data_IF_319406318490
#
_entry.id   IF_319406318490
#
_cell.length_a   1.000
_cell.length_b   1.000
_cell.length_c   1.000
_cell.angle_alpha   90.00
_cell.angle_beta   90.00
_cell.angle_gamma   90.00
#
_symmetry.space_group_name_H-M   'P 1'
#
loop_
_entity.id
_entity.type
_entity.pdbx_description
1 polymer ?
#
# COMPACT_ATOMS: atom_id res chain seq x y z
N UNK A 1 -1.99 71.25 29.94
CA UNK A 1 -1.10 70.73 31.19
C UNK A 1 -2.59 69.87 31.77
N UNK A 2 -2.50 68.40 31.88
CA UNK A 2 -3.51 67.98 33.11
C UNK A 2 -2.49 66.11 32.87
N UNK A 3 -1.49 65.67 34.06
CA UNK A 3 -0.92 64.58 34.66
C UNK A 3 -2.17 63.86 34.98
N UNK A 4 -1.89 62.77 34.58
CA UNK A 4 -2.73 61.14 35.56
C UNK A 4 -1.84 60.71 35.62
N UNK A 5 -1.77 60.15 36.75
CA UNK A 5 -0.70 59.24 37.59
C UNK A 5 -1.84 58.29 37.47
N UNK A 6 -0.84 57.18 37.31
CA UNK A 6 -1.20 55.60 37.21
C UNK A 6 -0.92 55.01 38.94
N UNK A 7 -1.99 54.77 39.47
CA UNK A 7 -2.17 53.73 40.35
C UNK A 7 -1.69 52.16 40.24
N UNK A 8 -0.63 51.81 40.39
CA UNK A 8 -0.11 50.11 40.29
C UNK A 8 -0.67 49.43 41.75
N UNK A 9 -1.52 48.79 41.32
CA UNK A 9 -2.57 47.66 42.42
C UNK A 9 -1.55 46.05 42.65
N UNK A 10 -0.76 46.29 43.13
CA UNK A 10 -0.49 44.61 43.65
C UNK A 10 -1.34 43.82 44.17
N UNK A 11 -1.78 42.48 43.60
CA UNK A 11 -2.33 42.21 44.33
C UNK A 11 -1.93 40.76 45.05
N UNK A 12 -1.59 40.34 45.90
CA UNK A 12 -1.26 39.17 46.88
C UNK A 12 -1.56 37.39 45.45
N UNK A 13 -0.57 37.10 45.10
CA UNK A 13 -0.85 35.36 44.94
C UNK A 13 -0.30 34.50 46.00
N UNK A 14 -1.58 33.47 46.31
CA UNK A 14 -1.71 32.65 47.64
C UNK A 14 -1.37 31.39 46.90
N UNK A 15 -0.12 30.96 47.29
CA UNK A 15 0.77 29.62 46.18
C UNK A 15 -0.38 28.75 47.79
N UNK A 16 -1.31 27.97 47.13
CA UNK A 16 -1.83 26.59 47.97
C UNK A 16 -0.80 25.69 47.54
N UNK A 17 0.39 24.92 48.55
CA UNK A 17 0.43 23.93 48.08
C UNK A 17 -0.48 22.42 48.44
N UNK A 18 -0.44 21.75 47.79
CA UNK A 18 -1.10 20.54 48.13
C UNK A 18 0.06 19.59 48.06
N UNK A 19 0.43 19.21 49.00
CA UNK A 19 1.45 17.87 49.85
C UNK A 19 0.71 16.61 48.86
N UNK A 20 0.95 16.35 48.21
CA UNK A 20 0.76 14.53 47.62
C UNK A 20 1.77 13.61 48.35
N UNK A 21 1.39 13.40 49.25
CA UNK A 21 1.66 12.00 49.96
C UNK A 21 2.36 10.72 49.26
N UNK A 22 3.12 10.19 48.30
CA UNK A 22 2.96 8.79 47.95
C UNK A 22 3.72 7.92 48.41
N UNK A 23 2.58 7.19 48.85
CA UNK A 23 2.37 5.57 49.59
C UNK A 23 2.76 4.53 48.31
N UNK A 24 4.11 4.45 48.84
CA UNK A 24 4.30 3.42 47.45
C UNK A 24 4.20 1.93 47.79
N UNK A 25 2.89 1.11 46.98
CA UNK A 25 2.66 0.11 47.04
C UNK A 25 3.39 -0.86 46.27
N UNK A 26 4.38 -1.55 46.86
CA UNK A 26 4.89 -2.77 46.29
C UNK A 26 3.65 -3.85 45.61
N UNK A 27 3.85 -3.80 44.29
CA UNK A 27 3.03 -4.50 43.92
C UNK A 27 3.96 -5.70 42.93
N UNK A 28 4.39 -6.97 43.62
CA UNK A 28 5.00 -8.04 42.99
C UNK A 28 4.33 -8.54 41.42
N UNK A 29 4.96 -8.69 40.60
CA UNK A 29 3.95 -8.93 39.37
C UNK A 29 3.91 -10.56 39.59
N UNK A 30 2.46 -10.07 39.17
CA UNK A 30 1.38 -11.61 38.87
C UNK A 30 2.30 -11.95 37.52
N UNK A 31 2.92 -13.68 37.66
CA UNK A 31 2.77 -14.14 36.58
C UNK A 31 1.54 -14.56 36.05
N UNK A 32 1.34 -13.61 34.93
CA UNK A 32 -0.42 -13.99 34.05
C UNK A 32 0.11 -14.42 33.21
N UNK A 33 -1.03 -16.13 33.18
CA UNK A 33 -1.12 -17.11 32.62
C UNK A 33 -1.34 -16.81 30.72
N UNK A 34 -0.74 -16.48 29.98
CA UNK A 34 -0.80 -16.51 28.85
C UNK A 34 -1.47 -17.46 28.10
N UNK A 35 -3.15 -17.13 28.62
CA UNK A 35 -4.40 -17.29 27.88
C UNK A 35 -4.44 -17.50 26.66
N UNK A 36 -4.10 -18.95 25.85
CA UNK A 36 -4.25 -18.57 24.07
C UNK A 36 -5.61 -18.03 24.01
N UNK A 37 -5.42 -16.76 23.04
CA UNK A 37 -6.86 -16.47 22.48
C UNK A 37 -7.52 -17.96 21.69
N UNK A 38 -8.57 -18.31 22.45
CA UNK A 38 -9.28 -19.50 21.55
C UNK A 38 -9.44 -18.52 20.33
N UNK A 39 -9.18 -18.93 19.24
CA UNK A 39 -9.73 -18.60 17.82
C UNK A 39 -11.19 -18.79 17.89
N UNK A 40 -11.42 -17.83 18.15
CA UNK A 40 -13.72 -17.47 18.14
C UNK A 40 -13.73 -18.66 17.00
N UNK A 41 -14.39 -19.77 16.87
CA UNK A 41 -14.85 -20.79 16.10
C UNK A 41 -15.87 -19.60 14.97
N UNK A 42 -15.18 -19.04 13.92
CA UNK A 42 -16.37 -18.58 13.06
C UNK A 42 -17.72 -19.50 12.68
N UNK A 43 -18.42 -18.22 12.80
CA UNK A 43 -19.91 -18.56 12.96
C UNK A 43 -20.16 -19.40 11.24
N UNK A 44 -21.36 -19.79 10.95
CA UNK A 44 -21.67 -20.30 9.82
C UNK A 44 -21.51 -19.49 9.11
N UNK A 45 -20.18 -19.59 7.87
CA UNK A 45 -20.53 -18.73 6.34
C UNK A 45 -21.51 -18.39 5.38
N UNK A 46 -21.48 -17.34 5.31
CA UNK A 46 -22.72 -17.17 4.54
C UNK A 46 -22.48 -17.79 3.32
N UNK A 47 -23.48 -18.69 2.73
CA UNK A 47 -22.86 -19.12 1.14
C UNK A 47 -22.62 -17.84 0.55
N UNK A 48 -21.80 -18.55 -0.41
CA UNK A 48 -21.47 -17.74 -1.45
C UNK A 48 -20.11 -18.82 -2.80
N UNK A 49 -20.02 -18.69 -3.47
CA UNK A 49 -18.96 -19.02 -4.68
C UNK A 49 -18.05 -18.97 -4.51
N UNK A 50 -16.84 -19.65 -4.09
CA UNK A 50 -15.61 -19.52 -4.48
C UNK A 50 -14.88 -18.72 -5.28
N UNK A 51 -15.67 -19.32 -6.71
CA UNK A 51 -15.37 -19.13 -8.11
C UNK A 51 -15.85 -17.54 -8.08
N UNK A 52 -16.44 -16.83 -7.58
CA UNK A 52 -16.91 -15.50 -7.84
C UNK A 52 -16.17 -14.26 -6.93
N UNK A 53 -15.45 -13.91 -7.75
CA UNK A 53 -14.46 -12.44 -7.16
C UNK A 53 -15.11 -11.10 -7.17
N UNK A 54 -16.11 -11.04 -7.90
CA UNK A 54 -17.17 -9.88 -8.23
C UNK A 54 -17.04 -9.15 -6.61
N UNK A 55 -17.39 -7.84 -6.84
CA UNK A 55 -17.31 -6.72 -5.90
C UNK A 55 -16.35 -5.73 -5.68
N UNK A 56 -16.72 -5.00 -4.86
CA UNK A 56 -15.63 -3.94 -4.60
C UNK A 56 -14.98 -4.74 -3.05
N UNK A 57 -13.92 -4.45 -3.21
CA UNK A 57 -13.09 -4.78 -2.31
C UNK A 57 -12.11 -3.76 -1.61
N UNK A 58 -11.60 -3.92 -0.25
CA UNK A 58 -11.29 -2.79 0.27
C UNK A 58 -9.86 -3.88 1.04
N UNK A 59 -8.23 -3.12 1.24
CA UNK A 59 -7.68 -3.71 2.03
C UNK A 59 -8.18 -3.57 3.46
N UNK A 60 -7.64 -4.74 4.22
CA UNK A 60 -8.35 -4.61 6.08
C UNK A 60 -6.86 -4.67 6.62
N UNK A 61 -5.54 -4.75 5.88
CA UNK A 61 -4.81 -4.78 6.80
C UNK A 61 -4.27 -3.72 7.74
N UNK A 62 -3.67 -3.34 8.67
CA UNK A 62 -2.80 -2.93 9.42
C UNK A 62 -2.03 -2.04 8.06
N UNK A 63 -1.76 -0.73 7.94
CA UNK A 63 -1.37 -0.42 6.90
C UNK A 63 0.10 -0.54 6.59
N UNK A 64 0.69 -1.61 6.12
CA UNK A 64 1.74 -1.90 5.88
C UNK A 64 1.98 -1.55 4.15
N UNK A 65 2.71 -0.65 3.85
CA UNK A 65 2.87 0.00 2.51
C UNK A 65 4.30 -1.06 1.36
N UNK A 66 4.13 -2.42 2.13
CA UNK A 66 5.44 -3.17 1.55
C UNK A 66 5.06 -4.32 1.04
N UNK A 67 5.72 -5.20 -0.16
CA UNK A 67 5.34 -6.19 -0.67
C UNK A 67 5.52 -7.03 0.48
N UNK A 68 6.62 -7.38 1.53
CA UNK A 68 6.35 -8.24 2.35
C UNK A 68 7.59 -7.51 3.48
N UNK A 69 7.03 -8.12 4.72
CA UNK A 69 7.48 -7.87 6.09
C UNK A 69 9.29 -8.76 5.78
N UNK A 70 9.03 -9.19 5.29
CA UNK A 70 10.24 -10.01 5.26
C UNK A 70 10.96 -9.30 3.82
N UNK A 71 12.49 -8.83 4.25
CA UNK A 71 13.53 -8.62 3.30
C UNK A 71 13.81 -9.26 2.75
N UNK A 72 13.86 -8.98 1.57
CA UNK A 72 14.22 -9.56 0.27
C UNK A 72 15.73 -10.06 -0.18
N UNK A 73 16.33 -11.19 -0.55
CA UNK A 73 17.52 -11.03 -0.94
C UNK A 73 17.95 -10.46 -2.14
N UNK A 74 18.54 -9.58 -2.20
CA UNK A 74 18.55 -8.65 -3.82
C UNK A 74 19.99 -8.91 -4.38
N UNK A 75 20.03 -9.39 -5.44
CA UNK A 75 21.46 -8.80 -6.71
C UNK A 75 22.15 -7.55 -6.18
N UNK A 76 23.41 -7.43 -6.37
CA UNK A 76 23.75 -6.49 -6.34
C UNK A 76 23.34 -5.14 -7.06
N UNK A 77 23.15 -5.47 -8.59
CA UNK A 77 21.78 -4.83 -9.33
C UNK A 77 20.79 -4.24 -8.54
N UNK A 78 19.98 -4.90 -8.01
CA UNK A 78 18.78 -4.77 -7.50
C UNK A 78 19.10 -3.73 -5.99
N UNK A 79 20.23 -4.15 -5.45
CA UNK A 79 20.57 -3.30 -4.03
C UNK A 79 21.02 -1.96 -4.55
N UNK A 80 21.44 -1.93 -5.48
CA UNK A 80 22.05 -0.46 -6.11
C UNK A 80 20.86 0.56 -6.79
N UNK A 81 19.97 -0.45 -7.21
CA UNK A 81 18.25 0.53 -7.48
C UNK A 81 18.02 0.90 -6.33
N UNK A 82 17.79 -0.11 -5.42
CA UNK A 82 16.39 0.37 -3.96
C UNK A 82 17.54 1.31 -3.01
N UNK A 83 18.94 1.44 -3.13
CA UNK A 83 19.74 2.32 -3.00
C UNK A 83 19.44 3.86 -2.92
N UNK A 84 19.42 3.44 -4.52
CA UNK A 84 19.08 4.85 -5.70
C UNK A 84 17.36 5.73 -4.97
N UNK A 85 16.66 4.73 -4.50
CA UNK A 85 14.99 4.85 -4.16
C UNK A 85 15.38 5.56 -2.99
N UNK A 86 14.69 7.24 -2.99
CA UNK A 86 14.29 8.21 -1.91
C UNK A 86 12.78 8.01 -1.51
N UNK A 87 12.82 7.02 -0.62
CA UNK A 87 11.49 7.12 -0.51
C UNK A 87 10.78 7.91 0.72
N UNK A 88 9.22 8.25 0.61
CA UNK A 88 8.68 9.11 1.79
C UNK A 88 8.12 8.19 2.82
N UNK A 89 8.28 6.88 3.11
CA UNK A 89 7.90 6.14 4.16
C UNK A 89 8.83 5.17 4.58
N UNK A 90 8.74 4.26 5.37
CA UNK A 90 9.49 3.81 6.64
C UNK A 90 10.55 4.16 6.72
N UNK A 91 11.64 2.76 6.85
CA UNK A 91 12.83 3.33 7.87
C UNK A 91 14.13 4.32 6.78
N UNK A 92 14.16 4.75 5.61
CA UNK A 92 14.85 5.11 4.59
C UNK A 92 13.73 6.37 4.42
N UNK A 93 12.99 6.73 4.82
CA UNK A 93 12.47 7.58 4.62
C UNK A 93 13.03 9.05 4.69
N UNK A 94 12.93 10.17 3.85
CA UNK A 94 13.24 11.30 2.99
C UNK A 94 12.19 12.11 3.19
N UNK A 95 12.43 13.59 3.57
CA UNK A 95 11.21 14.64 2.95
C UNK A 95 10.82 14.67 1.60
N UNK A 96 9.63 14.28 1.57
CA UNK A 96 9.10 14.16 0.34
C UNK A 96 9.58 15.28 -1.02
N UNK A 97 9.67 16.75 -0.94
CA UNK A 97 10.60 17.18 -1.62
C UNK A 97 12.02 16.43 -2.15
N UNK A 98 13.13 15.62 -1.03
CA UNK A 98 13.80 15.54 -1.65
C UNK A 98 13.72 13.89 -2.51
N UNK A 99 12.53 13.27 -2.36
CA UNK A 99 12.31 11.86 -2.88
C UNK A 99 12.25 11.82 -4.16
N UNK A 100 12.22 10.82 -5.08
CA UNK A 100 12.06 10.50 -5.81
C UNK A 100 11.04 9.29 -6.97
N UNK A 101 10.22 9.42 -5.79
CA UNK A 101 8.80 8.37 -6.14
C UNK A 101 8.20 9.04 -7.36
N UNK A 102 8.02 7.83 -8.58
CA UNK A 102 7.46 8.05 -9.55
C UNK A 102 6.54 8.76 -9.25
N UNK A 103 5.20 8.37 -8.78
CA UNK A 103 4.11 8.15 -8.57
C UNK A 103 3.64 10.08 -7.77
N UNK A 104 4.70 10.54 -7.37
CA UNK A 104 4.78 12.38 -7.23
C UNK A 104 5.22 13.27 -8.46
N UNK A 105 5.05 12.17 -9.37
CA UNK A 105 5.23 12.91 -10.85
C UNK A 105 3.83 12.19 -11.82
N UNK A 106 2.76 11.71 -11.44
CA UNK A 106 1.78 11.22 -11.88
C UNK A 106 1.83 10.05 -12.56
N UNK A 107 3.03 9.31 -12.38
CA UNK A 107 3.76 7.99 -13.07
C UNK A 107 2.67 6.97 -12.40
N UNK A 108 1.81 6.29 -13.27
CA UNK A 108 1.24 5.26 -12.71
C UNK A 108 1.94 4.32 -11.88
N UNK A 109 1.32 3.90 -10.47
CA UNK A 109 1.91 2.87 -9.72
C UNK A 109 2.45 1.64 -10.32
N UNK A 110 1.89 1.31 -10.83
CA UNK A 110 1.72 -0.47 -11.42
C UNK A 110 1.43 -1.42 -10.11
N UNK A 111 1.40 -2.55 -11.21
CA UNK A 111 1.42 -4.12 -10.25
C UNK A 111 2.77 -4.46 -9.43
N UNK A 112 3.14 -4.92 -8.57
CA UNK A 112 1.59 -5.12 -7.52
C UNK A 112 1.49 -3.87 -6.28
N UNK A 113 1.92 -2.87 -6.54
CA UNK A 113 1.63 -1.83 -5.63
C UNK A 113 0.45 -1.10 -5.63
N UNK A 114 -0.69 -1.43 -6.66
CA UNK A 114 -1.55 -0.52 -6.88
C UNK A 114 -2.50 -1.72 -6.03
N UNK A 115 -2.49 -2.85 -6.05
CA UNK A 115 -3.27 -3.92 -5.16
C UNK A 115 -3.22 -3.58 -3.80
N UNK A 116 -2.34 -3.16 -3.44
CA UNK A 116 -2.00 -2.64 -1.54
C UNK A 116 -1.94 -1.21 -1.15
N UNK A 117 -2.91 -0.70 -2.31
CA UNK A 117 -2.37 1.30 -1.90
C UNK A 117 -3.60 1.83 -0.63
N UNK A 118 -2.39 1.43 0.30
CA UNK A 118 -3.49 2.24 1.27
C UNK A 118 -4.85 1.89 1.82
N UNK A 119 -5.34 2.37 2.99
CA UNK A 119 -6.70 2.30 3.55
C UNK A 119 -7.66 2.32 2.78
N UNK A 120 -7.48 3.47 1.99
CA UNK A 120 -8.63 4.04 1.15
C UNK A 120 -8.90 3.93 -0.25
N UNK A 121 -7.95 3.63 -0.64
CA UNK A 121 -8.00 2.92 -2.35
C UNK A 121 -9.06 1.45 -2.72
N UNK A 122 -9.65 1.54 -3.28
CA UNK A 122 -10.53 0.60 -3.01
C UNK A 122 -10.53 -0.10 -4.74
N UNK A 123 -10.89 -1.74 -5.15
CA UNK A 123 -10.41 -2.49 -6.79
C UNK A 123 -12.05 -2.73 -6.52
N UNK A 124 -12.89 -2.65 -7.34
CA UNK A 124 -13.70 -3.11 -8.01
C UNK A 124 -13.29 -4.74 -9.09
N UNK A 125 -13.62 -5.70 -8.57
CA UNK A 125 -13.62 -6.52 -9.45
C UNK A 125 -15.21 -7.41 -10.46
N UNK A 126 -14.46 -7.40 -11.53
CA UNK A 126 -15.90 -7.83 -12.73
C UNK A 126 -15.38 -8.78 -13.08
N UNK A 127 -16.16 -9.71 -13.49
CA UNK A 127 -15.89 -11.58 -14.31
C UNK A 127 -16.53 -11.28 -15.44
N UNK A 128 -16.54 -11.42 -16.37
CA UNK A 128 -16.89 -11.44 -17.46
C UNK A 128 -16.54 -12.77 -18.33
N UNK A 129 -16.88 -13.51 -19.49
CA UNK A 129 -17.05 -14.58 -20.09
C UNK A 129 -15.28 -15.10 -20.51
N UNK A 130 -14.93 -14.16 -21.14
CA UNK A 130 -13.63 -14.57 -21.37
C UNK A 130 -12.33 -13.82 -20.50
N UNK A 131 -12.48 -13.09 -19.45
CA UNK A 131 -11.49 -12.47 -18.66
C UNK A 131 -12.46 -12.11 -17.15
N UNK A 132 -11.33 -11.66 -16.14
CA UNK A 132 -11.57 -10.75 -15.17
C UNK A 132 -10.83 -9.41 -14.97
N UNK A 133 -11.56 -8.64 -14.92
CA UNK A 133 -11.65 -6.93 -14.93
C UNK A 133 -11.35 -6.75 -13.33
N UNK A 134 -10.23 -5.95 -13.14
CA UNK A 134 -9.45 -5.27 -11.82
C UNK A 134 -10.02 -3.96 -12.26
N UNK A 135 -10.53 -2.83 -11.60
CA UNK A 135 -11.14 -1.03 -11.74
C UNK A 135 -10.68 -1.03 -10.29
N UNK A 136 -9.36 -0.18 -10.45
CA UNK A 136 -8.81 0.97 -9.46
C UNK A 136 -9.46 2.09 -9.40
N UNK A 137 -9.82 2.43 -7.87
CA UNK A 137 -10.08 4.15 -7.64
C UNK A 137 -9.43 4.72 -8.03
N UNK A 138 -7.90 4.61 -7.97
CA UNK A 138 -6.82 5.24 -8.09
C UNK A 138 -6.39 4.89 -9.30
N UNK A 139 -6.64 6.66 -9.69
CA UNK A 139 -6.47 7.04 -11.22
C UNK A 139 -7.51 6.42 -12.15
N UNK A 140 -8.69 5.87 -11.85
CA UNK A 140 -9.41 5.40 -12.31
C UNK A 140 -9.28 4.14 -13.71
N UNK A 141 -7.96 3.45 -13.13
CA UNK A 141 -7.34 2.40 -14.02
C UNK A 141 -7.80 0.80 -14.42
N UNK A 142 -7.59 0.76 -15.39
CA UNK A 142 -8.53 -1.07 -15.38
C UNK A 142 -7.17 -1.94 -15.95
N UNK A 143 -7.62 -3.16 -15.17
CA UNK A 143 -6.23 -4.39 -15.78
C UNK A 143 -7.32 -5.48 -16.05
N UNK A 144 -7.51 -5.70 -17.46
CA UNK A 144 -7.98 -7.38 -17.86
C UNK A 144 -6.92 -8.52 -17.48
N UNK A 145 -7.41 -9.52 -17.24
CA UNK A 145 -6.89 -10.58 -16.69
C UNK A 145 -7.69 -11.68 -17.90
N UNK A 146 -7.06 -12.16 -18.83
CA UNK A 146 -7.88 -12.97 -19.41
C UNK A 146 -7.98 -14.48 -18.97
N UNK A 147 -9.31 -14.73 -19.36
CA UNK A 147 -9.18 -16.34 -18.20
C UNK A 147 -9.69 -17.33 -20.18
N UNK A 148 -9.58 -17.12 -21.26
CA UNK A 148 -9.96 -17.46 -21.94
C UNK A 148 -8.93 -18.75 -22.68
N UNK A 149 -7.58 -18.91 -21.58
CA UNK A 149 -6.84 -19.80 -22.06
C UNK A 149 -5.94 -19.46 -23.05
N UNK A 150 -5.47 -17.84 -23.55
CA UNK A 150 -4.51 -17.91 -23.91
C UNK A 150 -3.41 -17.63 -23.60
N UNK A 151 -2.12 -17.59 -24.33
CA UNK A 151 -0.49 -17.60 -23.48
C UNK A 151 -0.34 -16.20 -22.83
N UNK A 152 0.69 -15.64 -22.40
CA UNK A 152 0.94 -14.28 -22.16
C UNK A 152 1.62 -14.22 -23.52
N UNK A 153 1.93 -12.68 -24.02
CA UNK A 153 2.30 -12.44 -25.30
C UNK A 153 3.79 -12.33 -25.26
N UNK A 154 4.38 -13.18 -25.91
CA UNK A 154 5.94 -13.62 -26.55
C UNK A 154 6.93 -12.42 -26.60
N UNK A 155 6.82 -11.09 -27.17
CA UNK A 155 7.03 -9.56 -27.14
C UNK A 155 6.33 -8.85 -26.20
N UNK A 156 6.02 -9.09 -25.31
CA UNK A 156 5.41 -8.58 -23.63
C UNK A 156 6.38 -8.02 -23.24
N UNK A 157 7.89 -7.80 -22.97
CA UNK A 157 9.52 -7.19 -22.83
C UNK A 157 9.46 -6.58 -23.86
N UNK A 158 9.16 -6.19 -25.20
CA UNK A 158 9.52 -5.32 -26.03
C UNK A 158 8.60 -3.86 -26.00
N UNK A 159 7.07 -4.56 -25.04
CA UNK A 159 6.40 -3.47 -25.46
C UNK A 159 5.62 -3.40 -23.91
N UNK A 160 6.44 -3.20 -22.68
CA UNK A 160 5.97 -2.98 -21.47
C UNK A 160 4.58 -2.17 -21.34
N UNK A 161 4.38 -2.23 -20.08
CA UNK A 161 2.91 -2.06 -19.70
C UNK A 161 3.10 -1.70 -18.19
N UNK A 162 2.22 -0.29 -17.83
CA UNK A 162 2.15 -0.18 -16.38
C UNK A 162 1.98 -1.23 -15.51
N UNK A 163 0.53 -1.75 -16.36
CA UNK A 163 -0.12 -2.60 -15.39
C UNK A 163 0.60 -4.15 -15.36
N UNK A 164 0.93 -4.37 -17.00
CA UNK A 164 1.62 -5.72 -17.66
C UNK A 164 0.23 -6.42 -18.30
N UNK A 165 0.98 -7.81 -18.36
CA UNK A 165 0.17 -8.85 -19.38
C UNK A 165 -0.35 -9.24 -18.41
N UNK A 166 -1.15 -9.81 -18.58
CA UNK A 166 -2.22 -10.80 -17.24
C UNK A 166 -3.07 -12.14 -18.02
N UNK A 167 -2.87 -13.22 -17.14
CA UNK A 167 -3.90 -14.41 -18.01
C UNK A 167 -3.97 -15.09 -16.65
N UNK A 168 -5.27 -15.67 -16.37
CA UNK A 168 -6.09 -16.08 -15.23
C UNK A 168 -6.34 -17.64 -15.47
N UNK A 169 -6.46 -18.34 -14.51
CA UNK A 169 -7.00 -19.67 -14.66
C UNK A 169 -7.15 -20.02 -13.32
N UNK A 170 -8.38 -20.64 -13.33
CA UNK A 170 -8.56 -21.59 -11.30
C UNK A 170 -8.03 -22.89 -11.35
N UNK A 171 -7.31 -23.23 -10.07
CA UNK A 171 -6.95 -24.23 -9.17
C UNK A 171 -6.88 -24.48 -8.20
N UNK A 172 -8.32 -24.89 -8.47
CA UNK A 172 -9.11 -25.54 -7.56
C UNK A 172 -10.35 -24.14 -7.07
N UNK A 173 -10.22 -23.69 -5.57
CA UNK A 173 -10.58 -22.83 -5.87
C UNK A 173 -9.92 -21.63 -5.11
N UNK A 174 -8.83 -21.59 -6.06
CA UNK A 174 -7.72 -20.37 -6.17
C UNK A 174 -7.64 -19.88 -7.61
N UNK A 175 -8.38 -18.76 -8.05
CA UNK A 175 -7.77 -17.84 -8.85
C UNK A 175 -6.29 -17.11 -9.30
N UNK A 176 -5.53 -18.55 -10.04
CA UNK A 176 -4.09 -17.82 -10.11
C UNK A 176 -3.84 -16.83 -11.41
N UNK A 177 -3.27 -15.96 -11.18
CA UNK A 177 -2.62 -14.96 -12.21
C UNK A 177 -1.40 -14.99 -12.27
N UNK A 178 -0.68 -15.05 -13.50
CA UNK A 178 0.78 -15.30 -14.15
C UNK A 178 0.61 -13.76 -15.03
N UNK A 179 1.74 -12.95 -14.41
CA UNK A 179 1.80 -11.51 -15.19
C UNK A 179 3.33 -11.12 -15.62
N UNK A 180 3.77 -10.54 -16.89
CA UNK A 180 5.08 -10.46 -16.98
C UNK A 180 4.93 -8.75 -18.18
N UNK A 181 5.98 -8.34 -18.48
CA UNK A 181 6.11 -7.23 -19.03
C UNK A 181 5.59 -6.09 -18.68
N UNK A 182 6.39 -5.82 -17.50
CA UNK A 182 5.99 -4.98 -16.60
C UNK A 182 6.46 -3.57 -16.47
N UNK A 183 6.60 -1.98 -16.79
CA UNK A 183 7.22 -1.14 -16.45
C UNK A 183 8.41 -1.12 -16.09
N UNK A 184 9.99 -0.90 -15.97
CA UNK A 184 10.55 -1.35 -15.09
C UNK A 184 10.72 -0.43 -14.04
N UNK A 185 9.70 1.69 -14.37
CA UNK A 185 10.14 2.61 -13.78
C UNK A 185 9.19 2.43 -12.47
N UNK A 186 8.01 1.36 -12.35
CA UNK A 186 7.26 1.55 -11.19
C UNK A 186 8.10 0.97 -9.72
N UNK A 187 7.77 0.88 -8.84
CA UNK A 187 8.27 0.32 -7.80
C UNK A 187 7.12 -0.81 -7.73
N UNK A 188 7.88 -1.65 -6.61
CA UNK A 188 7.09 -2.54 -5.98
C UNK A 188 5.68 -2.58 -5.33
N UNK A 189 6.14 -1.21 -3.98
CA UNK A 189 5.96 -1.27 -2.53
C UNK A 189 6.11 0.66 -2.62
N UNK A 190 5.78 1.38 -1.10
CA UNK A 190 5.96 2.22 -1.08
C UNK A 190 7.50 2.66 0.19
N UNK A 191 8.60 1.20 -0.04
CA UNK A 191 9.64 1.18 0.43
C UNK A 191 10.60 1.32 -0.54
N UNK A 192 10.34 1.59 -1.90
CA UNK A 192 11.35 1.58 -3.46
C UNK A 192 11.83 0.57 -3.69
N UNK A 193 10.88 -0.66 -2.99
CA UNK A 193 11.75 -2.16 -3.71
C UNK A 193 11.57 -1.75 -5.19
N UNK A 194 12.67 -2.09 -6.23
CA UNK A 194 12.57 -1.83 -7.81
C UNK A 194 11.98 -3.38 -7.98
N UNK A 195 12.40 -3.54 -9.62
CA UNK A 195 12.46 -4.09 -10.16
C UNK A 195 12.99 -3.82 -11.88
N UNK A 196 13.12 -5.16 -12.70
CA UNK A 196 13.27 -4.81 -13.89
C UNK A 196 12.45 -5.58 -14.88
N UNK A 197 12.83 -5.50 -15.72
CA UNK A 197 12.22 -5.71 -17.08
C UNK A 197 11.65 -7.42 -16.95
N UNK A 198 12.59 -8.37 -16.54
CA UNK A 198 12.14 -9.61 -16.49
C UNK A 198 11.61 -10.36 -15.17
N UNK A 199 10.44 -9.16 -14.93
CA UNK A 199 9.71 -9.31 -13.45
C UNK A 199 8.96 -10.08 -13.90
N UNK A 200 8.63 -10.92 -13.39
CA UNK A 200 7.01 -12.56 -13.07
C UNK A 200 6.72 -12.16 -12.31
N UNK A 201 5.45 -11.89 -11.69
CA UNK A 201 4.22 -11.96 -11.10
C UNK A 201 3.48 -12.80 -11.16
N UNK A 202 3.16 -13.62 -10.17
CA UNK A 202 2.18 -14.86 -9.37
C UNK A 202 1.39 -14.07 -8.51
N UNK A 203 0.12 -13.95 -8.75
CA UNK A 203 -0.87 -13.77 -7.76
C UNK A 203 -1.95 -14.73 -7.49
N UNK A 204 -2.45 -14.95 -6.53
CA UNK A 204 -3.01 -16.22 -6.02
C UNK A 204 -4.32 -15.50 -5.39
N UNK A 205 -5.22 -15.69 -5.97
CA UNK A 205 -6.68 -15.25 -4.60
C UNK A 205 -7.30 -15.91 -4.47
N UNK A 206 -7.81 -16.43 -3.36
CA UNK A 206 -8.97 -17.34 -2.56
C UNK A 206 -10.11 -16.34 -1.72
N UNK A 207 -11.20 -16.87 -2.26
CA UNK A 207 -12.39 -15.83 -1.47
C UNK A 207 -12.41 -17.15 -0.40
N UNK A 208 -12.36 -17.02 1.19
CA UNK A 208 -12.23 -17.57 2.25
C UNK A 208 -13.75 -17.49 2.63
N UNK A 209 -14.57 -16.57 2.37
CA UNK A 209 -15.96 -16.63 2.52
C UNK A 209 -16.40 -15.36 1.31
N UNK A 210 -18.11 -15.08 2.07
CA UNK A 210 -18.42 -13.92 1.60
C UNK A 210 -17.89 -12.99 1.31
N UNK A 211 -17.25 -12.17 2.37
CA UNK A 211 -17.12 -11.06 2.92
C UNK A 211 -15.63 -10.56 2.66
N UNK A 212 -14.64 -11.61 2.64
CA UNK A 212 -13.56 -12.05 2.74
C UNK A 212 -12.62 -12.28 1.44
N UNK A 213 -11.46 -11.69 0.78
CA UNK A 213 -11.02 -12.40 -0.72
C UNK A 213 -9.53 -11.81 0.20
N UNK A 214 -8.65 -13.29 0.00
CA UNK A 214 -6.78 -13.00 0.06
C UNK A 214 -6.52 -12.98 -1.01
N UNK A 215 -5.32 -12.49 -0.94
CA UNK A 215 -4.15 -12.77 -2.38
C UNK A 215 -2.74 -12.87 -1.36
N UNK A 216 -1.89 -13.95 -2.64
CA UNK A 216 -0.52 -14.34 -1.83
C UNK A 216 -0.08 -13.60 -3.27
N UNK A 217 0.94 -13.18 -2.92
CA UNK A 217 2.02 -12.75 -4.46
C UNK A 217 3.29 -13.29 -4.36
N UNK A 218 3.70 -14.40 -5.52
CA UNK A 218 5.01 -14.90 -5.61
C UNK A 218 5.89 -13.94 -6.82
N UNK A 219 7.08 -13.02 -7.00
CA UNK A 219 7.98 -12.26 -7.13
C UNK A 219 9.08 -13.34 -7.70
N UNK A 220 9.65 -13.01 -8.94
CA UNK A 220 10.24 -13.37 -9.41
C UNK A 220 11.44 -12.78 -10.50
N UNK A 221 11.91 -11.99 -10.15
CA UNK A 221 13.15 -11.54 -11.21
C UNK A 221 14.47 -11.68 -11.01
N UNK A 222 15.25 -12.15 -11.40
CA UNK A 222 16.55 -12.76 -11.72
C UNK A 222 17.33 -11.71 -11.35
N UNK A 223 17.35 -10.19 -12.08
CA UNK A 223 18.15 -9.46 -12.20
C UNK A 223 18.09 -8.45 -10.87
N UNK A 224 16.84 -8.85 -10.71
CA UNK A 224 16.77 -7.73 -9.02
C UNK A 224 17.21 -8.54 -8.04
N UNK A 225 16.48 -9.68 -7.66
CA UNK A 225 16.31 -10.51 -6.39
C UNK A 225 17.12 -11.92 -6.82
N UNK A 226 17.59 -12.78 -5.68
CA UNK A 226 18.57 -13.95 -5.76
C UNK A 226 17.48 -15.16 -5.88
N UNK A 227 16.44 -14.98 -5.12
CA UNK A 227 15.57 -15.52 -5.02
C UNK A 227 14.26 -15.40 -5.46
N UNK A 228 13.10 -15.60 -5.87
CA UNK A 228 11.75 -15.42 -5.57
C UNK A 228 11.23 -14.72 -4.35
N UNK A 229 10.65 -13.94 -4.54
CA UNK A 229 10.48 -13.39 -3.26
C UNK A 229 8.88 -13.53 -2.91
N UNK A 230 8.55 -13.53 -1.78
CA UNK A 230 6.57 -13.68 -1.79
C UNK A 230 6.61 -12.83 -0.76
N UNK A 231 4.95 -12.54 -0.96
CA UNK A 231 4.37 -11.09 -0.08
C UNK A 231 3.94 -11.84 1.07
N UNK A 232 3.59 -11.13 2.05
CA UNK A 232 2.52 -11.86 3.08
C UNK A 232 1.42 -11.52 2.32
N UNK A 233 0.24 -12.73 3.09
CA UNK A 233 -0.88 -12.74 2.58
C UNK A 233 -1.99 -11.28 3.11
N UNK A 234 -2.63 -10.94 1.91
CA UNK A 234 -3.17 -9.70 1.88
C UNK A 234 -4.62 -9.89 1.67
N UNK A 235 -5.23 -9.16 2.78
CA UNK A 235 -6.70 -9.10 2.90
C UNK A 235 -7.53 -8.69 2.94
N UNK A 236 -8.31 -8.97 2.20
CA UNK A 236 -9.55 -7.70 1.48
C UNK A 236 -10.68 -8.15 2.13
N UNK A 237 -11.69 -7.09 2.82
CA UNK A 237 -12.59 -7.04 3.07
C UNK A 237 -13.66 -6.48 1.45
N UNK A 238 -15.40 -6.92 1.38
CA UNK A 238 -16.21 -6.90 0.25
C UNK A 238 -16.71 -5.44 1.15
N UNK A 239 -17.16 -4.35 0.20
CA UNK A 239 -17.67 -3.03 0.65
C UNK A 239 -18.69 -2.54 -0.33
N UNK A 240 -19.91 -3.46 0.38
CA UNK A 240 -21.63 -4.01 -0.48
C UNK A 240 -21.94 -2.09 -0.40
N UNK A 241 -23.05 -1.84 -1.12
CA UNK A 241 -23.30 -0.53 -1.69
C UNK A 241 -22.41 0.82 -1.13
N UNK A 242 -20.80 0.67 -2.00
CA UNK A 242 -20.15 1.57 -2.22
C UNK A 242 -19.67 2.23 -3.46
N UNK A 243 -19.78 3.31 -3.79
CA UNK A 243 -19.23 3.84 -5.20
C UNK A 243 -17.85 3.34 -5.03
N UNK A 244 -17.13 3.69 -6.34
CA UNK A 244 -15.71 4.16 -6.77
C UNK A 244 -15.70 5.29 -6.80
N UNK A 245 -14.61 6.15 -5.51
CA UNK A 245 -14.14 7.12 -5.56
C UNK A 245 -13.53 8.12 -6.56
N UNK A 246 -13.45 9.19 -7.24
CA UNK A 246 -12.95 9.74 -8.51
C UNK A 246 -11.23 10.06 -7.71
N UNK A 247 -10.30 9.28 -7.78
CA UNK A 247 -8.89 9.61 -7.50
C UNK A 247 -8.18 9.60 -8.27
N UNK A 248 -7.75 10.97 -9.25
CA UNK A 248 -6.71 10.94 -10.04
C UNK A 248 -5.56 11.89 -9.61
N UNK A 249 -4.58 11.71 -10.14
CA UNK A 249 -3.04 12.45 -9.90
C UNK A 249 -3.13 13.74 -11.49
N UNK A 250 -2.76 14.85 -10.92
CA UNK A 250 -3.39 15.85 -11.45
C UNK A 250 -1.65 16.39 -11.74
N UNK A 251 -1.50 16.13 -13.15
CA UNK A 251 0.22 16.96 -13.20
C UNK A 251 0.19 18.19 -12.96
N UNK A 252 -0.80 19.04 -13.74
CA UNK A 252 -0.57 20.45 -13.14
C UNK A 252 -1.01 20.73 -11.91
N UNK A 253 -1.54 20.22 -10.99
CA UNK A 253 -1.92 20.37 -9.80
C UNK A 253 -0.81 20.15 -8.45
N UNK A 254 -0.09 18.61 -9.02
CA UNK A 254 1.24 17.98 -8.48
C UNK A 254 2.49 19.32 -8.47
N UNK A 255 2.49 19.90 -10.01
CA UNK A 255 3.39 20.83 -10.22
C UNK A 255 2.99 22.02 -9.43
N UNK A 256 2.24 22.67 -9.50
CA UNK A 256 1.43 23.56 -8.46
C UNK A 256 2.28 23.51 -6.98
N UNK A 257 1.88 22.63 -6.16
CA UNK A 257 1.39 21.83 -4.95
C UNK A 257 3.35 21.81 -4.64
N UNK A 258 3.79 21.14 -5.65
CA UNK A 258 5.44 20.38 -5.54
C UNK A 258 6.46 22.29 -5.22
N UNK A 259 5.68 23.39 -6.50
CA UNK A 259 6.77 24.27 -6.17
C UNK A 259 5.99 25.42 -5.07
N UNK A 260 4.88 25.62 -4.76
CA UNK A 260 4.70 26.33 -3.69
C UNK A 260 4.60 25.87 -2.23
N UNK A 261 4.49 24.16 -1.86
CA UNK A 261 4.63 23.87 -1.01
C UNK A 261 5.55 22.57 -0.80
N UNK A 262 5.48 21.82 -1.28
CA UNK A 262 6.31 20.72 -1.10
C UNK A 262 7.91 21.18 -1.07
N UNK A 263 8.96 21.96 -2.52
CA UNK A 263 10.13 21.83 -2.50
C UNK A 263 10.67 23.43 -1.84
N UNK A 264 9.79 24.10 -0.75
CA UNK A 264 9.79 24.97 0.03
C UNK A 264 10.30 24.41 1.76
N UNK A 265 9.01 23.22 1.45
CA UNK A 265 9.09 23.00 2.87
C UNK A 265 10.55 21.84 3.25
N UNK A 266 10.86 21.48 1.86
CA UNK A 266 12.09 20.61 1.60
C UNK A 266 13.19 21.50 1.42
N UNK A 267 13.52 22.63 1.72
CA UNK A 267 14.38 23.82 1.59
C UNK A 267 14.85 23.61 0.18
N UNK A 268 14.32 23.38 -0.78
CA UNK A 268 14.63 23.60 -2.23
C UNK A 268 13.81 25.28 -2.41
N UNK A 269 15.18 26.11 -2.83
CA UNK A 269 14.42 27.11 -3.08
C UNK A 269 14.39 27.33 -5.25
N UNK A 270 13.28 27.18 -5.45
CA UNK A 270 13.21 27.16 -7.09
C UNK A 270 13.25 28.45 -7.34
N UNK A 271 14.68 29.27 -7.81
CA UNK A 271 15.09 30.13 -8.26
C UNK A 271 13.69 30.70 -9.45
N UNK A 272 13.31 32.14 -8.97
CA UNK A 272 11.94 32.79 -9.73
C UNK A 272 12.55 33.24 -11.37
#
# INVERSE_FOLDING_TARGET
MRSYSSATLLAPVVLVMFGCSLAAQDQQPAAGRRGGRAEAAAGPSVPHDPHDLSGIWRWSGRSVLTFSNDAPQMTPQGQAKFDASRVSYGPRAVPPALGNDPMGKCDPMGIPRLLFYGATARMEILTSADRVVQFFEWEHVYRPIWTDGRELPKDALDNPRWLGYSVGKWDGDVFVVDSIGFDPRTWLDHFGHPHSDEMRLQERYRRLDRDTLQLTLTLTDPKTYAKPWVSDTKTFKLQPAKDMLEIFCVPSEEEVFNKRVRDPAGGIVTKK
#
